data_IF_091252656243
#
_entry.id   IF_091252656243
#
_cell.length_a   1.000
_cell.length_b   1.000
_cell.length_c   1.000
_cell.angle_alpha   90.00
_cell.angle_beta   90.00
_cell.angle_gamma   90.00
#
_symmetry.space_group_name_H-M   'P 1'
#
loop_
_entity.id
_entity.type
_entity.pdbx_description
1 polymer ?
#
# COMPACT_ATOMS: atom_id res chain seq x y z
N UNK A 1 -10.39 9.19 4.70
CA UNK A 1 -10.67 8.92 3.02
C UNK A 1 -10.70 7.12 2.99
N UNK A 2 -11.47 6.77 2.52
CA UNK A 2 -11.55 5.43 2.29
C UNK A 2 -11.47 5.28 1.09
N UNK A 3 -10.74 4.44 0.17
CA UNK A 3 -9.81 4.14 -0.97
C UNK A 3 -10.83 3.07 -1.39
N UNK A 4 -11.42 3.19 -2.56
CA UNK A 4 -12.76 2.00 -3.29
C UNK A 4 -11.61 0.77 -3.35
N UNK A 5 -12.28 -0.49 -2.71
CA UNK A 5 -11.93 -1.54 -2.82
C UNK A 5 -12.35 -2.24 -4.24
N UNK A 6 -11.98 -3.35 -4.11
CA UNK A 6 -12.65 -4.14 -5.52
C UNK A 6 -13.95 -4.50 -5.34
N UNK A 7 -14.36 -5.07 -4.49
CA UNK A 7 -15.75 -5.00 -4.43
C UNK A 7 -16.17 -3.79 -4.57
N UNK A 8 -16.21 -2.46 -4.03
CA UNK A 8 -17.13 -1.19 -4.67
C UNK A 8 -16.75 -1.27 -5.77
N UNK A 9 -15.57 -1.40 -7.13
CA UNK A 9 -15.53 -1.36 -8.36
C UNK A 9 -16.33 -2.63 -8.75
N UNK A 10 -16.32 -3.66 -8.51
CA UNK A 10 -17.48 -4.76 -8.84
C UNK A 10 -18.82 -4.17 -8.68
N UNK A 11 -19.71 -3.64 -7.64
CA UNK A 11 -20.53 -2.98 -7.69
C UNK A 11 -20.67 -1.53 -8.80
N UNK A 12 -19.74 -0.89 -9.19
CA UNK A 12 -19.71 0.12 -9.80
C UNK A 12 -19.60 -0.21 -11.13
N UNK A 13 -19.57 -1.53 -11.71
CA UNK A 13 -18.96 -2.24 -13.02
C UNK A 13 -20.86 -2.73 -13.34
N UNK A 14 -21.24 -3.15 -12.51
CA UNK A 14 -22.81 -3.55 -12.55
C UNK A 14 -23.66 -2.28 -13.41
N UNK A 15 -23.46 -1.16 -12.10
CA UNK A 15 -24.12 -0.10 -12.71
C UNK A 15 -23.56 0.75 -13.62
N UNK A 16 -22.54 0.87 -14.19
CA UNK A 16 -22.11 0.86 -15.14
C UNK A 16 -22.44 0.08 -16.42
N UNK A 17 -22.23 -0.90 -16.23
CA UNK A 17 -23.20 -2.16 -17.33
C UNK A 17 -24.81 -2.02 -17.72
N UNK A 18 -25.49 -1.76 -17.04
CA UNK A 18 -27.10 -1.36 -17.03
C UNK A 18 -26.97 -0.34 -17.48
N UNK A 19 -26.25 1.25 -17.57
CA UNK A 19 -26.16 2.12 -17.52
C UNK A 19 -26.11 2.33 -19.49
N UNK A 20 -25.31 1.32 -19.80
CA UNK A 20 -24.47 1.36 -20.61
C UNK A 20 -25.61 0.46 -21.82
N UNK A 21 -26.13 -0.28 -21.45
CA UNK A 21 -27.40 -1.23 -21.96
C UNK A 21 -28.25 -0.52 -21.96
N UNK A 22 -28.92 0.54 -21.21
CA UNK A 22 -29.51 1.59 -21.54
C UNK A 22 -29.35 2.30 -22.75
N UNK A 23 -28.67 2.98 -22.39
CA UNK A 23 -28.39 3.72 -23.62
C UNK A 23 -28.34 3.41 -24.75
N UNK A 24 -27.36 2.13 -25.01
CA UNK A 24 -27.06 1.15 -25.99
C UNK A 24 -28.77 0.80 -26.94
N UNK A 25 -29.65 0.49 -25.91
CA UNK A 25 -30.88 0.35 -26.24
C UNK A 25 -31.33 1.67 -26.85
N UNK A 26 -31.47 3.01 -26.00
CA UNK A 26 -31.76 4.33 -26.64
C UNK A 26 -31.41 4.51 -27.81
N UNK A 27 -30.00 4.52 -27.71
CA UNK A 27 -28.96 4.54 -29.22
C UNK A 27 -29.88 3.82 -30.46
N UNK A 28 -30.27 2.59 -30.60
CA UNK A 28 -31.06 1.82 -31.09
C UNK A 28 -32.48 2.19 -31.57
N UNK A 29 -33.53 2.85 -30.34
CA UNK A 29 -34.66 3.22 -30.78
C UNK A 29 -34.62 4.64 -31.51
N UNK A 30 -33.34 5.31 -31.16
CA UNK A 30 -33.13 6.53 -31.92
C UNK A 30 -32.45 6.56 -33.22
N UNK A 31 -32.03 5.90 -33.75
CA UNK A 31 -31.83 5.45 -35.28
C UNK A 31 -33.40 4.81 -36.14
N UNK A 32 -34.25 4.24 -34.73
CA UNK A 32 -35.30 3.26 -35.50
C UNK A 32 -36.18 5.13 -35.34
N UNK A 33 -36.92 5.61 -34.40
CA UNK A 33 -37.56 7.03 -34.86
C UNK A 33 -37.28 8.15 -35.47
N UNK A 34 -36.09 7.79 -35.97
CA UNK A 34 -34.58 8.91 -36.59
C UNK A 34 -34.62 10.20 -35.52
N UNK A 35 -34.09 10.20 -34.47
CA UNK A 35 -34.30 11.24 -33.75
C UNK A 35 -33.31 11.87 -33.71
N UNK A 36 -33.21 13.19 -33.87
CA UNK A 36 -32.12 14.37 -34.17
C UNK A 36 -30.93 14.20 -33.29
N UNK A 37 -30.73 13.29 -32.22
CA UNK A 37 -29.65 13.41 -31.81
C UNK A 37 -29.00 11.98 -31.61
N UNK A 38 -29.60 11.20 -32.34
CA UNK A 38 -29.50 9.66 -32.40
C UNK A 38 -27.70 9.64 -32.58
N UNK A 39 -27.01 10.54 -33.13
CA UNK A 39 -25.55 10.27 -33.65
C UNK A 39 -24.79 10.54 -32.31
N UNK A 40 -25.44 11.46 -30.82
CA UNK A 40 -24.65 11.79 -30.16
C UNK A 40 -25.00 10.63 -28.95
N UNK A 41 -25.76 9.77 -28.94
CA UNK A 41 -26.27 8.93 -28.33
C UNK A 41 -25.10 7.90 -28.51
N UNK A 42 -24.83 7.46 -29.95
CA UNK A 42 -23.53 6.36 -30.22
C UNK A 42 -22.61 7.09 -29.31
N UNK A 43 -22.32 8.17 -29.36
CA UNK A 43 -20.79 8.94 -28.55
C UNK A 43 -21.51 8.22 -26.98
N UNK A 44 -22.29 8.44 -26.55
CA UNK A 44 -22.62 8.29 -25.32
C UNK A 44 -22.02 7.04 -24.87
N UNK A 45 -23.00 6.06 -25.54
CA UNK A 45 -23.13 4.53 -26.08
C UNK A 45 -21.49 4.35 -25.20
N UNK A 46 -20.78 4.59 -26.55
CA UNK A 46 -19.12 4.76 -26.89
C UNK A 46 -18.25 4.67 -25.73
N UNK A 47 -18.61 5.97 -24.89
CA UNK A 47 -18.02 6.22 -23.79
C UNK A 47 -18.19 5.44 -22.39
N UNK A 48 -19.83 5.17 -22.77
CA UNK A 48 -20.13 3.75 -21.05
C UNK A 48 -19.56 2.74 -20.96
N UNK A 49 -18.94 2.21 -22.23
CA UNK A 49 -18.59 1.17 -22.83
C UNK A 49 -17.30 1.04 -22.04
N UNK A 50 -16.14 2.27 -22.21
CA UNK A 50 -14.78 2.43 -21.82
C UNK A 50 -14.92 2.74 -20.61
N UNK A 51 -15.86 3.64 -20.24
CA UNK A 51 -15.87 3.87 -18.31
C UNK A 51 -16.25 2.38 -17.87
N UNK A 52 -17.66 1.34 -18.55
CA UNK A 52 -17.43 -0.15 -17.99
C UNK A 52 -16.29 -0.51 -17.87
N UNK A 53 -15.68 -1.17 -18.82
CA UNK A 53 -14.40 -1.69 -19.26
C UNK A 53 -13.23 -1.39 -18.28
N UNK A 54 -12.97 -0.41 -17.76
CA UNK A 54 -12.27 0.73 -17.23
C UNK A 54 -12.99 0.00 -15.57
N UNK A 55 -13.77 0.27 -15.26
CA UNK A 55 -14.89 0.14 -13.85
C UNK A 55 -14.10 -1.79 -13.74
N UNK A 56 -14.70 -2.56 -14.52
CA UNK A 56 -14.38 -3.93 -14.84
C UNK A 56 -12.91 -4.20 -14.47
N UNK A 57 -11.81 -3.74 -15.05
CA UNK A 57 -10.29 -3.70 -15.25
C UNK A 57 -10.05 -3.53 -13.68
N UNK A 58 -10.58 -2.65 -12.75
CA UNK A 58 -10.22 -2.55 -11.29
C UNK A 58 -10.70 -3.32 -9.97
N UNK A 59 -12.02 -4.06 -11.17
CA UNK A 59 -12.58 -4.83 -10.24
C UNK A 59 -11.65 -6.19 -10.25
N UNK A 60 -10.96 -6.66 -10.76
CA UNK A 60 -10.44 -8.00 -11.12
C UNK A 60 -8.82 -7.83 -10.32
N UNK A 61 -7.71 -6.66 -10.45
CA UNK A 61 -7.21 -6.52 -9.73
C UNK A 61 -6.87 -6.23 -8.24
N UNK A 62 -6.69 -7.04 -7.24
CA UNK A 62 -6.69 -6.77 -5.57
C UNK A 62 -5.74 -5.25 -5.40
N UNK A 63 -6.73 -4.14 -4.70
CA UNK A 63 -5.42 -3.19 -4.56
C UNK A 63 -5.36 -3.57 -3.01
N UNK A 64 -5.79 -4.76 -2.49
CA UNK A 64 -5.34 -5.10 -1.25
C UNK A 64 -4.16 -5.27 -1.10
N UNK A 65 -3.50 -4.20 -0.35
CA UNK A 65 -1.76 -4.43 0.05
C UNK A 65 -1.88 -5.21 0.87
N UNK A 66 -0.45 -6.50 0.77
CA UNK A 66 -0.23 -7.47 2.12
C UNK A 66 -0.04 -6.91 3.36
N UNK A 67 -1.11 -6.79 3.95
CA UNK A 67 -1.10 -6.20 5.53
C UNK A 67 -0.80 -7.83 6.31
N UNK A 68 0.33 -7.95 6.72
CA UNK A 68 1.19 -8.55 8.23
C UNK A 68 0.15 -7.75 9.19
N UNK A 69 -0.40 -9.45 10.03
CA UNK A 69 -1.26 -8.70 11.22
C UNK A 69 -0.12 -8.20 12.41
N UNK A 70 -0.34 -7.11 12.81
CA UNK A 70 0.27 -7.00 13.63
C UNK A 70 1.62 -5.76 13.37
N UNK A 71 1.88 -5.42 12.42
CA UNK A 71 2.71 -4.49 12.05
C UNK A 71 2.08 -3.23 12.26
N UNK A 72 2.85 -1.91 12.81
CA UNK A 72 2.63 -0.89 13.09
C UNK A 72 2.57 0.01 12.17
N UNK A 73 2.15 1.38 11.81
CA UNK A 73 2.69 2.48 11.24
C UNK A 73 4.00 2.71 11.54
N UNK A 74 4.97 3.28 10.36
CA UNK A 74 6.45 3.62 10.06
C UNK A 74 6.61 4.40 9.22
N UNK A 75 7.41 5.55 9.22
CA UNK A 75 7.60 6.23 8.28
C UNK A 75 9.13 5.94 7.29
N UNK A 76 9.43 6.50 6.06
CA UNK A 76 10.94 6.03 5.31
C UNK A 76 11.18 7.30 5.45
N UNK A 77 12.54 7.19 6.40
CA UNK A 77 13.15 8.84 6.70
C UNK A 77 14.72 8.29 5.86
N UNK A 78 14.78 7.55 4.98
CA UNK A 78 16.51 7.53 4.14
C UNK A 78 16.00 6.40 3.26
N UNK A 79 15.95 6.36 1.83
CA UNK A 79 15.92 5.83 0.88
C UNK A 79 17.43 6.03 0.20
N UNK A 80 18.58 4.73 -0.73
CA UNK A 80 19.72 5.38 -1.10
C UNK A 80 19.07 4.83 -2.68
N UNK A 81 17.44 4.45 -2.88
CA UNK A 81 17.13 3.99 -4.49
C UNK A 81 17.53 2.99 -4.69
N UNK A 82 18.05 2.43 -3.54
CA UNK A 82 19.18 1.14 -4.35
C UNK A 82 18.72 -0.27 -3.46
N UNK A 83 19.79 -0.64 -2.82
CA UNK A 83 19.33 -1.87 -1.70
C UNK A 83 19.39 -1.48 -0.17
N UNK A 84 19.69 -0.34 0.03
CA UNK A 84 19.21 0.33 1.70
C UNK A 84 18.07 1.15 1.34
N UNK A 85 17.49 0.84 2.97
CA UNK A 85 16.11 1.81 3.44
C UNK A 85 16.10 1.86 4.87
N UNK A 86 15.81 2.95 5.69
CA UNK A 86 15.74 3.11 7.04
C UNK A 86 13.97 3.85 7.58
N UNK A 87 13.53 3.57 8.12
CA UNK A 87 12.23 3.35 8.44
C UNK A 87 12.29 3.75 9.79
N UNK A 88 11.72 4.65 10.50
CA UNK A 88 11.22 5.12 11.32
C UNK A 88 9.74 4.86 12.55
N UNK A 89 10.30 3.56 13.28
CA UNK A 89 9.39 3.29 14.20
C UNK A 89 8.86 3.90 16.05
N UNK A 90 7.62 4.33 15.98
CA UNK A 90 7.11 4.92 17.71
C UNK A 90 8.52 3.97 18.59
N UNK A 91 8.97 4.59 19.42
CA UNK A 91 10.06 4.69 20.82
C UNK A 91 8.96 3.55 21.75
N UNK A 92 7.87 2.74 21.33
CA UNK A 92 7.46 1.96 22.44
C UNK A 92 6.67 0.99 21.63
N UNK A 93 7.32 0.39 20.53
CA UNK A 93 7.63 -1.04 19.99
C UNK A 93 7.52 -1.99 20.83
N UNK A 94 6.36 -3.22 20.16
CA UNK A 94 7.34 -4.60 21.12
C UNK A 94 8.65 -5.03 20.08
N UNK A 95 9.01 -6.49 20.21
CA UNK A 95 9.62 -7.35 19.44
C UNK A 95 8.58 -7.62 18.03
N UNK A 96 7.85 -8.28 18.65
CA UNK A 96 6.37 -8.51 17.70
C UNK A 96 5.86 -8.15 16.82
N UNK A 97 5.65 -6.92 17.23
CA UNK A 97 5.42 -5.78 16.51
C UNK A 97 6.69 -4.89 15.14
N UNK A 98 7.88 -5.16 16.24
CA UNK A 98 8.84 -4.93 15.04
C UNK A 98 8.77 -5.31 14.02
N UNK A 99 8.83 -7.45 14.16
CA UNK A 99 9.45 -8.38 13.18
C UNK A 99 8.06 -8.13 12.11
N UNK A 100 6.83 -7.91 12.46
CA UNK A 100 6.17 -7.84 11.38
C UNK A 100 6.03 -6.60 10.68
N UNK A 101 6.28 -5.28 11.50
CA UNK A 101 6.87 -3.76 10.51
C UNK A 101 7.76 -4.37 9.91
N UNK A 102 9.04 -4.88 10.33
CA UNK A 102 10.43 -5.20 9.21
C UNK A 102 9.54 -6.02 8.20
N UNK A 103 9.23 -6.57 8.18
CA UNK A 103 8.23 -7.29 7.33
C UNK A 103 7.45 -7.23 6.18
N UNK A 104 6.26 -6.20 7.10
CA UNK A 104 6.06 -5.45 6.02
C UNK A 104 6.39 -4.03 5.19
N UNK A 105 7.14 -3.53 5.74
CA UNK A 105 8.60 -2.80 5.15
C UNK A 105 9.03 -3.59 3.80
N UNK A 106 9.88 -4.74 4.05
CA UNK A 106 10.20 -5.26 3.25
C UNK A 106 9.25 -5.43 2.38
N UNK A 107 8.14 -5.88 2.29
CA UNK A 107 6.98 -6.23 1.29
C UNK A 107 6.83 -4.51 0.58
N UNK A 108 6.64 -3.62 0.83
CA UNK A 108 5.82 -2.11 0.95
C UNK A 108 7.22 -1.59 -0.27
N UNK A 109 8.50 -1.74 0.13
CA UNK A 109 9.89 -1.28 -0.07
C UNK A 109 10.45 -1.96 -1.52
N UNK A 110 9.73 -2.92 -1.59
CA UNK A 110 10.16 -3.82 -3.01
C UNK A 110 10.49 -2.77 -3.86
N UNK A 111 11.88 -2.47 -4.01
CA UNK A 111 12.16 -2.36 -5.64
C UNK A 111 13.58 -2.68 -6.04
N UNK A 112 13.72 -2.77 -7.17
CA UNK A 112 14.64 -2.83 -7.91
C UNK A 112 16.00 -1.84 -7.94
N UNK A 113 15.29 -1.00 -7.52
CA UNK A 113 16.02 0.23 -7.82
C UNK A 113 16.64 0.81 -9.27
N UNK A 114 17.18 1.92 -9.32
CA UNK A 114 17.87 2.16 -10.85
C UNK A 114 19.50 1.54 -11.20
N UNK A 115 20.13 1.30 -10.27
CA UNK A 115 20.97 0.72 -9.96
C UNK A 115 21.21 -0.51 -9.09
N UNK A 116 20.03 -1.15 -8.62
CA UNK A 116 19.98 -2.49 -8.12
C UNK A 116 20.46 -4.03 -9.23
N UNK A 117 21.40 -4.39 -8.88
CA UNK A 117 21.43 -5.41 -8.89
C UNK A 117 20.35 -6.52 -8.44
N UNK A 118 20.09 -7.58 -9.62
CA UNK A 118 19.44 -9.27 -9.08
C UNK A 118 19.43 -9.79 -7.96
N UNK A 119 21.16 -10.17 -7.72
CA UNK A 119 21.75 -10.70 -6.93
C UNK A 119 22.03 -9.58 -5.54
N UNK A 120 21.80 -8.49 -5.56
CA UNK A 120 21.63 -7.57 -4.46
C UNK A 120 20.42 -7.74 -3.59
N UNK A 121 20.47 -8.27 -2.18
CA UNK A 121 19.68 -7.94 -1.22
C UNK A 121 19.67 -6.72 -0.53
N UNK A 122 18.11 -6.51 -0.62
CA UNK A 122 17.62 -4.86 -0.01
C UNK A 122 17.69 -5.21 1.35
N UNK A 123 18.64 -4.23 1.87
CA UNK A 123 18.00 -4.18 3.46
C UNK A 123 17.46 -3.32 3.86
N UNK A 124 16.39 -3.57 4.84
CA UNK A 124 15.45 -2.13 5.42
C UNK A 124 15.82 -2.08 7.03
N UNK A 125 16.26 -0.87 7.48
CA UNK A 125 16.59 -1.12 8.95
C UNK A 125 15.39 -0.05 9.54
N UNK A 126 14.98 -0.65 10.69
CA UNK A 126 14.47 0.18 11.74
C UNK A 126 15.29 0.99 12.58
N UNK A 127 14.51 1.99 12.90
CA UNK A 127 15.24 3.10 13.94
C UNK A 127 14.11 3.88 14.88
N UNK A 128 14.35 4.40 15.92
CA UNK A 128 13.51 5.05 16.41
C UNK A 128 14.26 6.28 16.48
N UNK A 129 13.94 7.45 17.33
CA UNK A 129 14.28 8.41 18.07
C UNK A 129 13.96 8.71 19.52
N UNK A 130 15.20 8.25 20.33
CA UNK A 130 15.00 8.81 21.59
C UNK A 130 15.03 10.20 22.35
N UNK A 131 14.31 10.31 23.33
CA UNK A 131 14.09 11.78 24.09
C UNK A 131 15.08 11.73 25.08
N UNK A 132 16.32 11.35 25.92
CA UNK A 132 16.39 11.68 26.85
C UNK A 132 16.10 12.52 27.78
N UNK A 133 16.84 13.58 27.51
CA UNK A 133 17.08 15.08 28.15
C UNK A 133 16.01 15.90 26.93
N UNK A 134 15.38 17.40 27.09
CA UNK A 134 14.87 17.96 27.28
C UNK A 134 15.90 18.81 25.83
N UNK A 135 15.84 18.84 24.22
CA UNK A 135 16.77 19.14 23.14
C UNK A 135 18.06 17.98 22.49
N UNK A 136 17.27 17.05 23.38
CA UNK A 136 18.37 16.01 23.02
C UNK A 136 17.47 14.96 22.30
N UNK A 137 17.92 14.08 21.15
CA UNK A 137 17.75 13.25 20.69
C UNK A 137 18.76 12.49 20.05
N UNK A 138 18.53 11.40 20.10
CA UNK A 138 19.43 10.03 19.85
C UNK A 138 18.87 8.94 18.89
N UNK A 139 19.09 8.64 17.71
CA UNK A 139 18.68 7.79 16.90
C UNK A 139 19.43 6.31 17.46
N UNK A 140 18.29 5.48 17.55
CA UNK A 140 18.55 4.20 18.33
C UNK A 140 18.18 3.30 17.18
N UNK A 141 18.84 2.40 16.51
CA UNK A 141 18.24 0.95 15.45
C UNK A 141 17.87 0.31 16.05
N UNK A 142 16.98 -0.65 15.82
CA UNK A 142 16.27 -1.58 16.89
C UNK A 142 16.01 -3.04 15.93
N UNK A 143 16.46 -3.26 14.70
CA UNK A 143 16.60 -4.47 13.86
C UNK A 143 16.62 -4.25 12.31
N UNK A 144 17.06 -5.12 11.60
CA UNK A 144 17.44 -5.17 10.22
C UNK A 144 16.18 -6.33 9.47
N UNK A 145 16.16 -6.11 8.55
CA UNK A 145 15.65 -7.23 7.87
C UNK A 145 16.25 -7.24 6.46
N UNK A 146 16.59 -9.08 6.11
CA UNK A 146 17.17 -8.31 4.51
C UNK A 146 16.67 -9.57 3.26
N UNK A 147 16.22 -9.34 2.09
CA UNK A 147 15.70 -10.28 1.48
C UNK A 147 15.78 -9.65 -0.10
N UNK A 148 15.88 -10.67 -1.31
CA UNK A 148 16.35 -10.25 -2.19
C UNK A 148 15.37 -9.27 -2.89
N UNK A 149 16.19 -8.96 -3.82
CA UNK A 149 15.49 -8.09 -5.03
C UNK A 149 14.97 -8.61 -5.81
N UNK A 150 15.51 -9.84 -6.35
CA UNK A 150 14.63 -10.40 -7.40
C UNK A 150 12.87 -11.13 -7.35
N UNK A 151 13.19 -11.33 -6.05
CA UNK A 151 11.83 -11.89 -5.73
C UNK A 151 10.80 -11.19 -4.44
N UNK A 152 9.84 -11.31 -5.07
CA UNK A 152 8.89 -10.19 -4.27
C UNK A 152 7.97 -11.14 -2.83
N UNK A 153 7.93 -12.08 -2.96
CA UNK A 153 7.64 -12.85 -1.81
C UNK A 153 8.53 -13.56 -1.64
N UNK A 154 9.41 -13.13 -1.02
CA UNK A 154 11.03 -14.12 -0.63
C UNK A 154 10.83 -14.92 0.79
N UNK A 155 10.01 -15.90 0.87
CA UNK A 155 9.86 -16.81 1.96
C UNK A 155 11.57 -17.12 2.72
N UNK A 156 12.37 -16.59 2.05
CA UNK A 156 13.36 -16.19 3.16
C UNK A 156 14.14 -15.30 3.53
N UNK A 157 13.46 -14.51 3.92
CA UNK A 157 13.46 -13.40 4.15
C UNK A 157 14.41 -13.40 5.64
N UNK A 158 15.54 -13.10 5.90
CA UNK A 158 16.22 -12.83 6.88
C UNK A 158 16.11 -11.52 8.07
N UNK A 159 14.90 -11.84 8.87
CA UNK A 159 15.08 -10.67 9.76
C UNK A 159 16.28 -10.62 11.53
N UNK A 160 16.25 -9.36 11.85
CA UNK A 160 18.18 -9.64 12.88
C UNK A 160 17.40 -8.55 13.65
N UNK A 161 17.05 -8.94 15.10
CA UNK A 161 16.44 -7.69 15.90
C UNK A 161 17.46 -7.44 16.69
N UNK A 162 17.19 -6.25 17.44
CA UNK A 162 18.77 -5.81 18.23
C UNK A 162 17.87 -5.73 19.71
N UNK A 163 17.90 -6.59 20.60
CA UNK A 163 17.49 -7.36 21.85
C UNK A 163 17.82 -5.61 22.77
N UNK A 164 19.28 -5.84 22.82
CA UNK A 164 19.82 -4.89 23.60
C UNK A 164 19.16 -2.99 23.40
N UNK A 165 19.18 -3.44 22.24
CA UNK A 165 18.33 -1.87 21.36
C UNK A 165 16.68 -1.53 22.17
N UNK A 166 16.52 -2.60 22.31
CA UNK A 166 15.11 -3.01 22.88
C UNK A 166 14.78 -2.78 23.92
N UNK A 167 15.70 -3.40 24.69
CA UNK A 167 15.80 -2.67 26.01
C UNK A 167 15.54 -1.50 26.88
N UNK A 168 16.21 -0.82 25.67
CA UNK A 168 16.57 0.80 26.12
C UNK A 168 15.11 1.56 25.70
N UNK A 169 14.15 0.62 25.10
CA UNK A 169 12.46 1.54 24.90
C UNK A 169 11.83 2.02 25.93
N UNK A 170 11.40 3.01 25.87
CA UNK A 170 10.72 3.46 27.51
C UNK A 170 9.34 1.80 27.36
N UNK A 171 8.89 1.55 28.48
CA UNK A 171 7.49 1.32 28.59
C UNK A 171 6.33 1.98 27.82
N UNK A 172 5.33 0.89 27.24
CA UNK A 172 4.25 1.83 26.85
C UNK A 172 3.67 2.00 27.63
N UNK A 173 3.36 3.58 27.41
CA UNK A 173 1.98 3.79 28.33
C UNK A 173 0.80 3.14 28.35
N UNK A 174 0.21 3.18 29.24
CA UNK A 174 -1.26 2.69 29.31
C UNK A 174 -2.26 3.26 28.10
N UNK A 175 -3.15 2.60 27.96
CA UNK A 175 -4.10 2.92 26.98
C UNK A 175 -5.45 4.24 26.69
N UNK A 176 -5.22 4.04 28.30
CA UNK A 176 -6.25 5.36 28.59
C UNK A 176 -5.62 6.77 28.46
N UNK A 177 -4.57 6.89 28.31
CA UNK A 177 -3.87 8.27 27.89
C UNK A 177 -3.46 8.98 26.23
N UNK A 178 -4.08 8.11 25.85
CA UNK A 178 -3.57 8.30 23.85
C UNK A 178 -5.39 9.38 23.97
N UNK A 179 -5.74 9.28 24.77
CA UNK A 179 -7.36 10.10 23.60
C UNK A 179 -7.23 11.74 24.41
N UNK A 180 -6.56 12.42 24.79
CA UNK A 180 -6.23 13.77 25.53
C UNK A 180 -5.69 14.77 24.18
#
# INVERSE_FOLDING_TARGET
MNIPTTEDFWVITQYCTYTTLAFGALSLLGFLFKWGFRFRLVGTTGFMIVLTCGAFGLSIVPFVQTTIPGSIPYQVTFDNGMSQAVIAVPPTVTESELDATLRQAALNLFSLGRAGNVNEKMIVRARTLLHPELGVSIPLYLGDVKRSLAVREDEQMAVTLYPESLAQLPPRPPEAEVLE
#
